data_IF_530079813801
#
_entry.id   IF_530079813801
#
_cell.length_a   1.000
_cell.length_b   1.000
_cell.length_c   1.000
_cell.angle_alpha   90.00
_cell.angle_beta   90.00
_cell.angle_gamma   90.00
#
_symmetry.space_group_name_H-M   'P 1'
#
loop_
_entity.id
_entity.type
_entity.pdbx_description
1 polymer ?
#
# COMPACT_ATOMS: atom_id res chain seq x y z
N UNK A 1 3.24 -18.75 1.48
CA UNK A 1 4.88 -18.94 1.94
C UNK A 1 4.93 -20.15 2.79
N UNK A 2 5.61 -21.27 2.22
CA UNK A 2 5.56 -22.45 3.32
C UNK A 2 6.74 -22.31 4.23
N UNK A 3 6.62 -22.53 5.47
CA UNK A 3 7.98 -22.41 6.33
C UNK A 3 8.22 -23.95 6.70
N UNK A 4 9.52 -23.73 6.73
CA UNK A 4 10.13 -25.25 6.74
C UNK A 4 11.26 -24.77 8.20
N UNK A 5 11.39 -26.22 9.03
CA UNK A 5 12.27 -26.35 10.45
C UNK A 5 13.38 -26.06 9.55
N UNK A 6 14.25 -25.68 10.36
CA UNK A 6 15.87 -25.42 10.20
C UNK A 6 16.18 -25.25 11.99
N UNK A 7 17.24 -26.57 12.09
CA UNK A 7 17.90 -26.34 13.50
C UNK A 7 19.27 -25.23 13.32
N UNK A 8 19.37 -25.21 12.84
CA UNK A 8 20.65 -24.22 12.64
C UNK A 8 19.94 -22.58 12.96
N UNK A 9 18.40 -22.88 12.13
CA UNK A 9 17.85 -21.19 13.03
C UNK A 9 17.85 -21.17 14.40
N UNK A 10 17.87 -20.07 14.97
CA UNK A 10 17.51 -19.32 16.45
C UNK A 10 15.76 -19.48 16.52
N UNK A 11 15.66 -19.77 17.35
CA UNK A 11 14.15 -19.55 18.12
C UNK A 11 13.71 -18.54 17.42
N UNK A 12 14.10 -17.24 17.95
CA UNK A 12 13.53 -15.89 17.67
C UNK A 12 13.78 -15.64 16.34
N UNK A 13 14.21 -16.02 15.50
CA UNK A 13 14.49 -15.89 14.05
C UNK A 13 14.21 -16.91 12.94
N UNK A 14 13.45 -15.89 12.05
CA UNK A 14 12.97 -16.76 10.85
C UNK A 14 14.08 -16.69 9.67
N UNK A 15 14.54 -17.19 8.61
CA UNK A 15 15.27 -17.20 7.66
C UNK A 15 14.48 -17.18 6.24
N UNK A 16 15.19 -15.85 5.52
CA UNK A 16 14.14 -15.99 4.31
C UNK A 16 15.38 -15.03 3.30
N UNK A 17 15.24 -15.84 1.99
CA UNK A 17 15.71 -15.28 1.11
C UNK A 17 15.57 -13.56 1.07
N UNK A 18 16.25 -13.43 -0.54
CA UNK A 18 16.17 -11.72 -0.69
C UNK A 18 14.89 -11.85 -1.44
N UNK A 19 14.74 -12.72 -1.87
CA UNK A 19 13.21 -12.31 -3.12
C UNK A 19 12.01 -12.18 -1.84
N UNK A 20 11.71 -12.84 -1.26
CA UNK A 20 10.83 -12.45 -0.04
C UNK A 20 11.07 -11.84 0.87
N UNK A 21 12.42 -11.03 0.85
CA UNK A 21 12.72 -9.68 1.67
C UNK A 21 12.11 -8.77 1.22
N UNK A 22 12.34 -8.89 -0.07
CA UNK A 22 12.00 -7.67 -1.12
C UNK A 22 10.80 -7.41 -0.70
N UNK A 23 9.96 -8.68 -1.22
CA UNK A 23 8.13 -8.74 -1.27
C UNK A 23 7.55 -7.89 -0.10
N UNK A 24 8.41 -8.51 0.98
CA UNK A 24 7.66 -7.78 2.66
C UNK A 24 8.28 -6.78 2.60
N UNK A 25 9.16 -5.88 1.85
CA UNK A 25 9.84 -4.92 2.05
C UNK A 25 10.65 -4.81 2.91
N UNK A 26 10.89 -5.89 3.88
CA UNK A 26 11.91 -5.95 5.43
C UNK A 26 13.34 -6.14 5.16
N UNK A 27 14.75 -5.35 5.86
CA UNK A 27 16.31 -5.33 5.98
C UNK A 27 16.04 -6.63 6.82
N UNK A 28 17.47 -7.15 6.86
CA UNK A 28 18.15 -8.10 7.48
C UNK A 28 17.50 -7.26 9.19
N UNK A 29 17.55 -8.40 10.22
CA UNK A 29 17.29 -7.87 11.34
C UNK A 29 16.09 -6.84 11.87
N UNK A 30 14.97 -6.99 10.87
CA UNK A 30 13.23 -6.87 11.15
C UNK A 30 12.50 -7.60 11.97
N UNK A 31 11.57 -7.34 12.50
CA UNK A 31 10.96 -8.24 13.39
C UNK A 31 9.68 -8.43 12.11
N UNK A 32 9.45 -9.75 11.85
CA UNK A 32 8.09 -9.96 11.30
C UNK A 32 7.41 -10.97 11.80
N UNK A 33 6.10 -10.93 11.49
CA UNK A 33 4.64 -11.32 12.40
C UNK A 33 4.46 -12.91 11.57
N UNK A 34 4.50 -13.77 11.92
CA UNK A 34 4.09 -15.08 11.40
C UNK A 34 2.75 -15.97 11.82
N UNK A 35 1.71 -16.21 10.93
CA UNK A 35 0.60 -16.65 11.39
C UNK A 35 0.48 -17.89 10.50
N UNK A 36 -0.35 -19.00 11.21
CA UNK A 36 -0.88 -20.26 10.48
C UNK A 36 -1.74 -19.52 8.95
N UNK A 37 -1.97 -19.78 7.90
CA UNK A 37 -2.43 -19.86 6.60
C UNK A 37 -3.74 -20.75 6.12
N UNK A 38 -4.49 -21.38 7.07
CA UNK A 38 -4.60 -22.78 6.83
C UNK A 38 -6.01 -22.69 5.61
N UNK A 39 -6.61 -21.04 5.15
CA UNK A 39 -7.46 -21.10 4.04
C UNK A 39 -7.05 -21.17 2.47
N UNK A 40 -5.75 -21.10 2.28
CA UNK A 40 -5.36 -20.99 0.88
C UNK A 40 -5.67 -21.95 0.39
N UNK A 41 -6.48 -21.66 -0.73
CA UNK A 41 -6.90 -22.39 -1.89
C UNK A 41 -5.93 -23.02 -3.11
N UNK A 42 -6.45 -23.94 -4.02
CA UNK A 42 -5.31 -23.67 -5.19
C UNK A 42 -5.86 -22.70 -6.22
N UNK A 43 -5.08 -22.56 -6.88
CA UNK A 43 -5.51 -21.40 -7.92
C UNK A 43 -6.15 -21.36 -9.05
N UNK A 44 -7.34 -21.55 -9.04
CA UNK A 44 -8.11 -21.39 -10.67
C UNK A 44 -6.87 -20.86 -11.90
N UNK A 45 -6.73 -19.91 -11.80
CA UNK A 45 -5.66 -18.81 -13.05
C UNK A 45 -4.45 -17.63 -12.05
N UNK A 46 -3.52 -17.52 -13.07
CA UNK A 46 -2.78 -16.30 -11.88
C UNK A 46 -2.63 -15.78 -13.26
N UNK A 47 -1.86 -14.15 -13.38
CA UNK A 47 -1.47 -13.08 -14.35
C UNK A 47 -0.18 -12.62 -13.52
N UNK A 48 0.99 -13.42 -14.49
CA UNK A 48 2.06 -12.79 -14.43
C UNK A 48 3.02 -12.43 -15.50
N UNK A 49 3.39 -10.64 -15.18
CA UNK A 49 4.30 -10.13 -16.69
C UNK A 49 5.58 -9.90 -15.98
N UNK A 50 6.21 -10.39 -17.36
CA UNK A 50 7.99 -9.89 -17.06
C UNK A 50 8.32 -8.52 -16.11
N UNK A 51 9.19 -8.19 -15.81
CA UNK A 51 10.13 -6.81 -16.04
C UNK A 51 11.11 -6.43 -17.52
N UNK A 52 10.32 -5.35 -17.89
CA UNK A 52 10.96 -5.03 -19.14
C UNK A 52 12.43 -5.28 -19.32
N UNK A 53 13.02 -4.83 -18.39
CA UNK A 53 14.75 -4.76 -18.70
C UNK A 53 15.33 -5.91 -18.27
N UNK A 54 14.43 -7.22 -17.94
CA UNK A 54 14.75 -9.15 -18.06
C UNK A 54 14.68 -9.50 -19.25
N UNK A 55 13.54 -8.86 -20.14
CA UNK A 55 13.22 -9.65 -21.07
C UNK A 55 13.72 -8.83 -22.93
N UNK A 56 14.09 -7.94 -22.70
CA UNK A 56 15.10 -6.98 -23.73
C UNK A 56 15.97 -8.05 -24.91
N UNK A 57 15.20 -8.60 -25.64
CA UNK A 57 15.87 -9.41 -26.97
C UNK A 57 16.15 -10.25 -26.90
N UNK A 58 14.81 -10.96 -26.05
CA UNK A 58 14.37 -12.49 -25.78
C UNK A 58 13.32 -12.38 -26.81
N UNK A 59 13.53 -13.91 -27.76
CA UNK A 59 12.72 -14.39 -28.40
C UNK A 59 12.27 -15.99 -27.61
N UNK A 60 11.09 -16.38 -28.16
CA UNK A 60 10.53 -17.73 -27.23
C UNK A 60 9.10 -17.14 -26.32
N UNK A 61 8.56 -18.49 -25.76
CA UNK A 61 7.34 -18.34 -25.64
C UNK A 61 7.69 -18.69 -23.45
N UNK A 62 7.77 -17.68 -23.03
CA UNK A 62 8.00 -17.47 -21.79
C UNK A 62 7.45 -18.48 -20.95
N UNK A 63 6.29 -18.90 -20.88
CA UNK A 63 5.55 -19.90 -20.16
C UNK A 63 6.46 -21.71 -19.98
N UNK A 64 6.76 -21.55 -21.34
CA UNK A 64 7.16 -23.17 -21.65
C UNK A 64 8.54 -23.11 -20.89
N UNK A 65 9.81 -21.88 -20.97
CA UNK A 65 11.10 -21.90 -21.30
C UNK A 65 11.00 -21.68 -19.51
N UNK A 66 10.45 -20.70 -18.89
CA UNK A 66 10.57 -20.36 -17.65
C UNK A 66 9.50 -20.68 -16.58
N UNK A 67 8.28 -20.37 -17.02
CA UNK A 67 7.00 -20.36 -15.74
C UNK A 67 6.75 -22.11 -15.66
N UNK A 68 6.88 -22.89 -16.91
CA UNK A 68 6.51 -24.20 -16.24
C UNK A 68 7.26 -24.97 -15.74
N UNK A 69 8.50 -24.91 -15.96
CA UNK A 69 9.69 -25.68 -15.13
C UNK A 69 9.52 -24.99 -13.74
N UNK A 70 9.21 -23.81 -13.84
CA UNK A 70 9.58 -23.26 -12.41
C UNK A 70 8.31 -23.54 -11.40
N UNK A 71 6.79 -24.09 -12.05
CA UNK A 71 5.54 -23.91 -11.06
C UNK A 71 5.81 -26.01 -10.98
N UNK A 72 6.39 -26.71 -12.46
CA UNK A 72 5.72 -27.70 -12.31
C UNK A 72 5.96 -28.41 -11.10
N UNK A 73 5.07 -29.30 -10.33
CA UNK A 73 4.88 -29.95 -9.29
C UNK A 73 5.09 -29.57 -8.02
N UNK A 74 5.58 -28.36 -8.04
CA UNK A 74 6.16 -27.59 -6.72
C UNK A 74 4.85 -26.92 -5.99
N UNK A 75 3.57 -27.02 -5.86
CA UNK A 75 2.95 -26.54 -6.01
C UNK A 75 2.91 -25.16 -4.34
N UNK A 76 3.75 -24.15 -5.47
CA UNK A 76 3.97 -23.08 -4.59
C UNK A 76 2.83 -21.86 -4.06
N UNK A 77 2.37 -21.71 -3.19
CA UNK A 77 1.99 -20.60 -2.28
C UNK A 77 2.56 -18.69 -3.16
N UNK A 78 1.89 -18.11 -3.74
CA UNK A 78 1.84 -17.12 -4.24
C UNK A 78 0.63 -16.09 -3.81
N UNK A 79 1.50 -14.73 -3.64
CA UNK A 79 0.72 -13.36 -3.39
C UNK A 79 0.30 -12.56 -4.38
N UNK A 80 -0.61 -11.76 -4.46
CA UNK A 80 -0.61 -10.87 -5.61
C UNK A 80 0.39 -10.11 -4.92
N UNK A 81 1.22 -8.93 -6.43
CA UNK A 81 2.44 -8.10 -6.30
C UNK A 81 3.75 -8.74 -5.77
N UNK A 82 3.68 -10.04 -5.49
CA UNK A 82 4.69 -11.06 -5.89
C UNK A 82 5.77 -10.82 -6.66
N UNK A 83 7.24 -10.44 -6.37
CA UNK A 83 8.19 -10.27 -6.90
C UNK A 83 8.59 -11.64 -6.86
N UNK A 84 9.20 -12.51 -8.34
CA UNK A 84 9.94 -13.80 -8.51
C UNK A 84 11.07 -13.93 -9.28
N UNK A 85 11.71 -14.45 -8.89
CA UNK A 85 13.23 -14.71 -10.53
C UNK A 85 12.99 -16.22 -10.55
N UNK A 86 12.69 -16.53 -12.14
CA UNK A 86 13.16 -17.40 -12.49
C UNK A 86 13.98 -17.83 -13.57
N UNK A 87 15.01 -18.79 -13.30
CA UNK A 87 16.13 -19.08 -14.40
C UNK A 87 15.72 -19.93 -15.35
N UNK A 88 15.85 -19.56 -16.90
CA UNK A 88 16.36 -20.40 -17.81
C UNK A 88 16.96 -20.64 -18.31
N UNK A 89 17.66 -21.71 -19.01
CA UNK A 89 19.10 -21.90 -19.53
C UNK A 89 20.29 -20.63 -18.66
N UNK A 90 20.69 -20.22 -19.59
CA UNK A 90 21.86 -18.85 -19.58
C UNK A 90 20.90 -17.36 -18.53
N UNK A 91 20.15 -17.39 -18.55
CA UNK A 91 19.05 -16.20 -18.35
C UNK A 91 18.21 -16.38 -17.13
N UNK A 92 17.97 -15.41 -16.10
CA UNK A 92 17.32 -14.93 -15.20
C UNK A 92 16.01 -14.06 -15.60
N UNK A 93 14.95 -14.58 -15.34
CA UNK A 93 13.96 -13.49 -15.98
C UNK A 93 13.17 -13.24 -14.58
N UNK A 94 13.05 -12.01 -14.21
CA UNK A 94 12.13 -11.41 -12.85
C UNK A 94 10.97 -11.12 -13.30
N UNK A 95 9.39 -11.41 -12.94
CA UNK A 95 8.06 -11.26 -13.36
C UNK A 95 7.51 -10.89 -11.79
N UNK A 96 6.23 -10.61 -12.02
CA UNK A 96 5.90 -9.70 -10.59
C UNK A 96 4.09 -10.46 -10.94
N UNK A 97 3.47 -11.27 -9.90
CA UNK A 97 2.18 -11.38 -10.10
C UNK A 97 1.48 -10.26 -10.11
N UNK A 98 0.78 -10.29 -10.77
CA UNK A 98 -0.17 -8.65 -11.33
C UNK A 98 -1.99 -8.96 -10.94
N UNK A 99 -2.26 -10.95 -10.65
CA UNK A 99 -3.74 -11.11 -10.38
C UNK A 99 -3.66 -12.79 -10.21
N UNK A 100 -4.53 -12.61 -9.20
CA UNK A 100 -4.28 -14.44 -8.52
C UNK A 100 -6.02 -14.61 -8.27
N UNK A 101 -6.43 -15.55 -8.90
CA UNK A 101 -8.04 -16.15 -8.70
C UNK A 101 -7.70 -17.37 -8.16
N UNK A 102 -8.08 -17.76 -6.58
CA UNK A 102 -8.61 -16.62 -5.88
C UNK A 102 -7.68 -15.67 -5.78
N UNK A 103 -8.01 -14.20 -5.25
CA UNK A 103 -7.57 -13.14 -4.79
C UNK A 103 -7.45 -12.76 -3.36
N UNK A 104 -6.04 -12.65 -2.45
CA UNK A 104 -5.24 -12.25 -2.89
C UNK A 104 -3.99 -13.19 -3.05
N UNK A 105 -4.03 -14.30 -2.33
CA UNK A 105 -3.12 -15.69 -2.40
C UNK A 105 -3.57 -16.82 -3.10
N UNK A 106 -2.82 -17.35 -3.98
CA UNK A 106 -3.46 -18.82 -3.94
C UNK A 106 -1.93 -19.89 -4.06
N UNK A 107 -2.18 -21.02 -3.91
CA UNK A 107 -1.29 -22.34 -4.17
C UNK A 107 -1.39 -22.74 -6.24
N UNK A 108 -0.06 -22.51 -6.92
CA UNK A 108 -0.03 -22.69 -8.03
C UNK A 108 -0.01 -24.65 -8.48
N UNK A 109 -1.39 -24.78 -8.57
CA UNK A 109 -1.68 -26.36 -8.83
C UNK A 109 -1.33 -26.79 -10.16
N UNK A 110 -1.27 -28.13 -10.72
CA UNK A 110 -1.12 -28.71 -11.96
C UNK A 110 -2.15 -27.98 -12.62
N UNK A 111 -3.37 -27.99 -12.15
CA UNK A 111 -4.58 -27.20 -13.52
C UNK A 111 -4.95 -25.68 -13.07
N UNK A 112 -3.81 -25.01 -12.28
CA UNK A 112 -3.81 -23.78 -12.44
C UNK A 112 -3.25 -23.08 -13.40
N UNK A 113 -4.05 -22.16 -14.37
CA UNK A 113 -4.00 -21.57 -15.35
C UNK A 113 -2.75 -20.27 -15.04
N UNK A 114 -1.39 -20.22 -15.79
CA UNK A 114 -0.75 -19.19 -15.88
C UNK A 114 -0.83 -18.43 -17.04
N UNK A 115 -1.19 -17.38 -17.25
CA UNK A 115 -1.35 -16.37 -17.56
C UNK A 115 -0.08 -15.48 -18.02
N UNK A 116 0.79 -15.07 -19.29
CA UNK A 116 1.96 -14.19 -19.12
C UNK A 116 1.68 -13.48 -20.54
N UNK A 117 0.49 -13.03 -20.67
CA UNK A 117 0.42 -12.30 -21.90
C UNK A 117 -0.13 -11.03 -21.36
N UNK A 118 0.79 -9.91 -21.89
CA UNK A 118 0.41 -8.59 -21.70
C UNK A 118 2.07 -7.36 -21.75
N UNK A 119 2.16 -6.25 -21.72
CA UNK A 119 3.12 -5.66 -21.59
C UNK A 119 4.23 -5.42 -20.53
N UNK A 120 5.59 -5.58 -20.62
CA UNK A 120 5.98 -6.28 -19.62
C UNK A 120 5.86 -4.75 -18.58
N UNK A 121 6.03 -5.43 -17.25
CA UNK A 121 6.05 -3.88 -16.32
C UNK A 121 7.04 -3.19 -16.48
N UNK A 122 7.42 -2.25 -16.47
CA UNK A 122 8.66 -0.87 -16.45
C UNK A 122 8.98 -0.76 -15.12
N UNK A 123 10.43 -1.27 -15.15
CA UNK A 123 11.95 -1.19 -14.06
C UNK A 123 11.15 0.16 -12.96
N UNK A 124 11.22 1.62 -14.09
CA UNK A 124 10.78 2.69 -13.00
C UNK A 124 9.51 2.53 -12.08
N UNK A 125 8.01 1.84 -12.66
CA UNK A 125 6.91 1.77 -11.69
C UNK A 125 6.86 0.91 -10.71
N UNK A 126 8.00 -0.26 -10.70
CA UNK A 126 8.49 -1.27 -9.75
C UNK A 126 8.95 -0.32 -8.91
N UNK A 127 10.54 0.59 -9.13
CA UNK A 127 11.18 0.98 -8.22
C UNK A 127 10.53 2.05 -7.34
N UNK A 128 9.66 2.69 -8.06
CA UNK A 128 8.68 3.54 -7.26
C UNK A 128 7.50 3.17 -6.36
N UNK A 129 7.76 1.76 -6.51
CA UNK A 129 6.34 1.16 -5.79
C UNK A 129 7.66 0.76 -4.55
N UNK A 130 8.48 0.50 -4.71
CA UNK A 130 9.71 -0.51 -3.60
C UNK A 130 10.09 0.74 -2.81
N UNK A 131 9.89 1.95 -3.19
CA UNK A 131 10.59 3.15 -2.72
C UNK A 131 10.07 4.25 -2.60
N UNK A 132 8.61 3.56 -2.49
CA UNK A 132 7.44 4.08 -1.54
C UNK A 132 7.99 4.36 -0.19
N UNK A 133 8.20 5.21 0.55
CA UNK A 133 8.27 6.18 1.71
C UNK A 133 7.24 5.33 2.85
N UNK A 134 8.17 4.44 3.98
CA UNK A 134 7.06 4.48 5.06
C UNK A 134 7.86 4.93 6.20
N UNK A 135 7.30 4.32 7.22
CA UNK A 135 8.05 4.80 8.65
C UNK A 135 9.53 5.49 9.00
N UNK A 136 10.25 4.51 8.63
CA UNK A 136 11.68 3.84 8.51
C UNK A 136 12.41 4.91 7.69
N UNK A 137 11.39 5.66 6.70
CA UNK A 137 12.15 6.96 6.01
C UNK A 137 12.07 8.64 6.35
N UNK A 138 11.22 8.17 7.56
CA UNK A 138 11.11 9.89 8.54
C UNK A 138 11.89 9.92 9.76
N UNK A 139 12.85 10.63 9.53
CA UNK A 139 14.48 11.15 10.48
C UNK A 139 13.30 12.26 11.35
N UNK A 140 13.79 11.75 12.47
CA UNK A 140 13.30 13.23 13.91
C UNK A 140 12.53 13.18 14.49
N UNK A 141 11.08 12.20 13.89
CA UNK A 141 9.57 12.26 14.11
C UNK A 141 9.50 11.18 15.07
N UNK A 142 10.19 10.26 15.47
CA UNK A 142 9.85 9.14 16.10
C UNK A 142 8.53 9.69 17.22
N UNK A 143 8.78 10.28 18.39
CA UNK A 143 7.75 10.39 19.08
C UNK A 143 6.16 11.24 18.21
N UNK A 144 6.20 11.95 17.71
CA UNK A 144 5.06 12.42 16.73
C UNK A 144 4.56 11.13 15.72
N UNK A 145 4.96 10.27 15.24
CA UNK A 145 4.77 9.28 14.19
C UNK A 145 3.87 8.34 15.14
N UNK A 146 4.65 8.18 16.55
CA UNK A 146 4.06 7.27 17.54
C UNK A 146 2.39 7.94 17.96
N UNK A 147 2.23 9.01 18.43
CA UNK A 147 0.95 9.83 18.62
C UNK A 147 0.12 9.79 17.47
N UNK A 148 0.24 9.47 16.18
CA UNK A 148 -0.25 9.73 15.18
C UNK A 148 -0.42 8.00 14.80
N UNK A 149 0.24 7.44 14.95
CA UNK A 149 -0.04 5.76 14.86
C UNK A 149 -1.22 5.57 16.13
N UNK A 150 -0.79 5.93 17.48
CA UNK A 150 -1.86 5.36 18.20
C UNK A 150 -3.13 6.23 18.37
N UNK A 151 -3.26 7.53 17.63
CA UNK A 151 -4.86 7.91 17.23
C UNK A 151 -5.54 7.18 16.33
N UNK A 152 -4.66 6.94 15.29
CA UNK A 152 -5.42 5.91 13.83
C UNK A 152 -5.54 4.88 14.43
N UNK A 153 -4.05 4.09 15.21
CA UNK A 153 -4.62 2.78 14.91
C UNK A 153 -5.76 2.51 16.19
N UNK A 154 -6.01 3.44 17.33
CA UNK A 154 -6.79 3.18 17.91
C UNK A 154 -8.42 3.14 17.47
N UNK A 155 -8.84 4.54 16.58
CA UNK A 155 -9.17 4.38 16.21
C UNK A 155 -10.33 3.50 15.32
N UNK A 156 -9.45 2.46 14.62
CA UNK A 156 -10.16 2.19 14.31
C UNK A 156 -10.02 0.37 14.55
N UNK A 157 -9.02 -0.20 15.15
CA UNK A 157 -8.84 -1.56 15.94
C UNK A 157 -9.55 -1.84 17.20
N UNK A 158 -9.58 -0.66 18.02
CA UNK A 158 -9.57 -0.63 19.26
C UNK A 158 -11.05 0.29 19.62
N UNK A 159 -11.43 0.83 18.56
CA UNK A 159 -13.11 0.73 18.71
C UNK A 159 -14.17 0.40 20.37
N UNK A 160 -14.02 -0.81 20.26
CA UNK A 160 -14.14 -1.88 21.62
C UNK A 160 -14.07 -1.22 22.86
N UNK A 161 -12.62 -0.60 23.24
CA UNK A 161 -12.02 0.21 24.38
C UNK A 161 -13.24 1.56 24.17
N UNK A 162 -13.06 2.20 23.23
CA UNK A 162 -13.64 3.62 23.68
C UNK A 162 -15.44 3.33 24.21
N UNK A 163 -15.94 2.52 23.72
CA UNK A 163 -17.08 1.91 23.51
C UNK A 163 -17.55 1.42 24.76
N UNK A 164 -16.36 0.75 25.89
CA UNK A 164 -16.63 0.15 26.75
C UNK A 164 -16.62 1.77 27.78
N UNK A 165 -15.22 2.80 27.80
CA UNK A 165 -14.80 3.61 28.57
C UNK A 165 -15.87 4.65 28.11
N UNK A 166 -17.28 4.94 27.23
CA UNK A 166 -17.75 5.77 26.79
C UNK A 166 -17.55 6.91 26.41
N UNK A 167 -15.98 6.98 25.60
CA UNK A 167 -15.11 8.23 25.16
C UNK A 167 -15.91 7.94 23.84
N UNK A 168 -15.68 9.13 22.79
CA UNK A 168 -15.79 9.50 21.71
C UNK A 168 -14.36 9.34 20.69
N UNK A 169 -13.80 8.42 20.20
CA UNK A 169 -11.92 9.15 19.75
C UNK A 169 -12.06 9.95 19.06
N UNK A 170 -11.45 11.13 19.00
CA UNK A 170 -10.73 12.35 18.33
C UNK A 170 -10.88 11.74 16.49
N UNK A 171 -11.58 12.51 15.88
CA UNK A 171 -12.04 12.36 14.14
C UNK A 171 -10.94 13.05 13.46
N UNK A 172 -10.01 14.34 14.21
CA UNK A 172 -9.34 15.15 13.20
C UNK A 172 -7.99 14.97 14.29
N UNK A 173 -7.02 15.04 13.12
CA UNK A 173 -5.66 15.37 13.50
C UNK A 173 -5.10 16.58 12.82
N UNK A 174 -4.48 17.18 13.31
CA UNK A 174 -3.92 18.71 12.96
C UNK A 174 -2.31 18.37 12.65
N UNK A 175 -1.40 18.45 11.68
CA UNK A 175 -0.29 18.38 11.65
C UNK A 175 0.32 19.46 11.15
N UNK A 176 1.33 20.49 12.04
CA UNK A 176 1.24 22.03 12.18
C UNK A 176 2.96 21.84 12.19
N UNK A 177 3.82 22.52 11.39
CA UNK A 177 5.01 22.78 11.92
C UNK A 177 5.42 23.56 10.57
N UNK A 178 6.61 24.41 10.10
CA UNK A 178 7.72 25.12 9.35
C UNK A 178 7.48 24.42 7.88
N UNK A 179 7.58 24.81 6.80
CA UNK A 179 7.61 24.24 5.13
C UNK A 179 9.09 23.21 5.25
N UNK A 180 9.15 22.07 4.62
CA UNK A 180 10.11 20.97 4.55
C UNK A 180 9.79 19.99 5.76
N UNK A 181 9.04 20.41 6.86
CA UNK A 181 9.04 19.04 7.94
C UNK A 181 8.61 17.80 8.08
N UNK A 182 8.42 17.55 6.38
CA UNK A 182 8.10 16.04 6.10
C UNK A 182 6.54 15.67 6.83
N UNK A 183 5.96 17.01 7.07
CA UNK A 183 4.17 16.32 7.58
C UNK A 183 3.05 15.56 5.82
N UNK A 184 3.89 16.01 4.86
CA UNK A 184 2.73 15.38 3.72
C UNK A 184 3.59 13.81 3.50
N UNK A 185 4.76 13.68 3.61
CA UNK A 185 5.32 12.49 3.70
C UNK A 185 4.73 11.85 5.20
N UNK A 186 4.89 12.09 6.06
CA UNK A 186 4.27 11.48 7.72
C UNK A 186 2.71 10.71 7.33
N UNK A 187 1.57 11.79 6.59
CA UNK A 187 0.44 11.53 6.29
C UNK A 187 0.15 10.16 5.48
N UNK A 188 1.62 10.24 4.45
CA UNK A 188 1.19 8.94 3.05
C UNK A 188 1.38 8.01 3.47
N UNK A 189 3.21 8.18 4.80
CA UNK A 189 3.62 6.87 5.17
C UNK A 189 2.27 6.38 5.85
N UNK A 190 1.44 7.02 6.96
CA UNK A 190 0.39 6.46 7.48
C UNK A 190 -0.39 5.99 7.32
N UNK A 191 -1.25 6.41 6.08
CA UNK A 191 -1.92 5.95 4.67
C UNK A 191 -1.27 4.56 4.33
N UNK A 192 -0.55 4.33 3.57
CA UNK A 192 0.24 3.35 3.28
C UNK A 192 0.65 2.01 4.48
N UNK A 193 0.71 2.05 5.47
CA UNK A 193 1.10 1.47 6.45
C UNK A 193 0.14 0.89 6.89
N UNK A 194 -1.28 1.60 7.40
CA UNK A 194 -2.58 1.29 8.21
C UNK A 194 -2.95 0.18 7.08
N UNK A 195 -3.18 0.58 5.64
CA UNK A 195 -3.80 -0.05 4.31
C UNK A 195 -4.94 0.46 4.54
N UNK A 196 -5.82 1.10 5.35
CA UNK A 196 -6.72 2.05 5.24
C UNK A 196 -7.09 2.97 3.74
N UNK A 197 -8.84 3.07 3.19
CA UNK A 197 -8.54 3.77 2.23
C UNK A 197 -7.91 4.90 2.42
N UNK A 198 -7.36 5.94 1.60
CA UNK A 198 -6.61 6.96 2.26
C UNK A 198 -7.08 7.92 0.47
N UNK A 199 -7.93 9.16 0.84
CA UNK A 199 -7.95 9.98 0.22
C UNK A 199 -7.37 11.26 0.35
N UNK A 200 -6.16 11.73 -0.77
CA UNK A 200 -5.42 13.20 -0.47
C UNK A 200 -6.36 13.93 -1.05
N UNK A 201 -6.50 15.36 -0.08
CA UNK A 201 -7.26 16.85 -0.85
C UNK A 201 -6.25 17.50 -0.73
N UNK A 202 -6.08 17.96 -1.87
CA UNK A 202 -4.81 19.18 -2.23
C UNK A 202 -5.58 20.83 -1.99
N UNK A 203 -4.90 21.03 -0.95
CA UNK A 203 -5.48 22.83 -0.59
C UNK A 203 -5.52 23.24 -2.48
N UNK A 204 -4.17 23.75 -2.64
CA UNK A 204 -4.24 24.29 -3.65
C UNK A 204 -5.15 24.23 -4.74
N UNK A 205 -5.07 22.87 -5.47
CA UNK A 205 -6.15 21.72 -6.37
C UNK A 205 -7.82 22.60 -6.27
N UNK A 206 -8.06 22.41 -4.88
CA UNK A 206 -9.63 22.75 -4.22
C UNK A 206 -9.98 24.67 -5.06
N UNK A 207 -8.82 25.08 -4.46
CA UNK A 207 -8.86 26.69 -4.48
C UNK A 207 -8.66 26.73 -6.03
N UNK A 208 -7.91 26.37 -6.94
CA UNK A 208 -7.55 26.67 -8.30
C UNK A 208 -9.26 26.33 -9.29
N UNK A 209 -10.24 25.57 -8.29
CA UNK A 209 -11.30 24.55 -9.38
C UNK A 209 -12.50 26.25 -9.68
N UNK A 210 -13.32 25.99 -10.13
CA UNK A 210 -14.65 27.05 -10.45
C UNK A 210 -15.38 26.81 -8.91
N UNK A 211 -16.22 27.82 -8.61
CA UNK A 211 -17.28 28.43 -7.98
C UNK A 211 -18.13 26.82 -7.83
N UNK A 212 -18.30 26.15 -6.76
CA UNK A 212 -18.97 24.83 -7.08
C UNK A 212 -18.67 23.34 -7.23
N UNK A 213 -17.65 23.81 -8.15
CA UNK A 213 -16.90 22.45 -8.38
C UNK A 213 -15.80 22.12 -7.03
N UNK A 214 -15.09 22.70 -6.43
CA UNK A 214 -14.44 22.93 -5.19
C UNK A 214 -15.22 22.32 -4.45
N UNK A 215 -16.29 22.77 -4.31
CA UNK A 215 -17.62 22.09 -3.19
C UNK A 215 -17.71 20.69 -3.52
N UNK A 216 -18.45 20.35 -5.03
CA UNK A 216 -18.47 18.97 -5.33
C UNK A 216 -17.20 18.14 -5.11
N UNK A 217 -16.13 18.54 -5.21
CA UNK A 217 -15.48 17.48 -4.99
C UNK A 217 -14.83 17.21 -3.53
N UNK A 218 -14.86 18.06 -2.77
CA UNK A 218 -15.08 18.26 -1.03
C UNK A 218 -16.27 17.23 -0.93
N UNK A 219 -17.20 17.27 -1.63
CA UNK A 219 -18.40 16.64 -0.94
C UNK A 219 -18.10 14.70 -1.54
N UNK A 220 -17.53 14.63 -2.50
CA UNK A 220 -17.06 13.24 -3.33
C UNK A 220 -16.45 12.84 -2.41
N UNK A 221 -15.34 13.29 -1.61
CA UNK A 221 -14.09 12.89 -1.39
C UNK A 221 -14.65 12.77 -0.01
N UNK A 222 -15.45 12.85 0.79
CA UNK A 222 -16.34 12.76 2.05
C UNK A 222 -17.37 11.32 1.71
N UNK A 223 -18.05 11.46 0.58
CA UNK A 223 -18.61 10.50 0.08
C UNK A 223 -17.81 9.01 -0.03
N UNK A 224 -16.96 9.36 -0.89
CA UNK A 224 -16.03 8.11 -0.91
C UNK A 224 -15.09 7.06 0.12
N UNK A 225 -14.32 8.13 1.19
CA UNK A 225 -14.46 7.78 2.58
C UNK A 225 -15.25 7.30 3.38
N UNK A 226 -16.45 7.52 3.27
CA UNK A 226 -17.68 6.70 4.09
C UNK A 226 -17.80 5.82 3.86
N UNK A 227 -17.74 5.46 2.25
CA UNK A 227 -18.06 3.90 1.11
C UNK A 227 -17.37 3.28 1.20
N UNK A 228 -15.75 3.81 1.57
CA UNK A 228 -14.67 2.44 1.84
C UNK A 228 -14.35 2.89 3.23
N UNK A 229 -14.98 2.91 4.27
CA UNK A 229 -14.64 3.42 5.88
C UNK A 229 -14.37 1.64 6.35
N UNK A 230 -13.60 1.32 6.87
CA UNK A 230 -12.42 2.40 7.43
C UNK A 230 -11.66 3.07 6.47
N UNK A 231 -11.37 4.38 6.76
CA UNK A 231 -10.81 5.42 5.89
C UNK A 231 -10.24 6.90 6.56
N UNK A 232 -8.92 6.96 5.82
CA UNK A 232 -8.41 8.18 6.53
C UNK A 232 -8.51 9.51 5.06
N UNK A 233 -8.73 10.60 5.42
CA UNK A 233 -9.06 11.80 4.54
C UNK A 233 -7.68 12.84 5.17
N UNK A 234 -6.48 12.79 4.23
CA UNK A 234 -5.72 14.13 4.60
C UNK A 234 -5.81 15.19 3.59
N UNK A 235 -5.96 16.16 4.65
CA UNK A 235 -6.20 17.50 3.71
C UNK A 235 -4.81 18.33 3.98
N UNK A 236 -4.19 18.38 2.82
CA UNK A 236 -2.85 19.02 2.55
C UNK A 236 -3.10 20.57 2.20
N UNK A 237 -2.15 21.46 3.07
CA UNK A 237 -1.89 22.99 3.06
C UNK A 237 -3.58 23.16 3.45
N UNK A 238 -4.15 22.74 4.74
CA UNK A 238 -5.89 23.32 5.40
C UNK A 238 -5.79 24.47 5.13
N UNK A 239 -4.52 25.26 5.53
CA UNK A 239 -4.57 26.77 5.68
C UNK A 239 -5.46 27.61 4.43
N UNK A 240 -5.30 27.05 3.39
CA UNK A 240 -5.15 27.53 1.80
C UNK A 240 -6.39 27.61 1.84
N UNK A 241 -7.41 26.94 2.32
CA UNK A 241 -8.71 26.56 2.59
C UNK A 241 -9.55 26.66 3.06
N UNK A 242 -8.71 26.81 4.65
CA UNK A 242 -9.28 27.39 5.47
C UNK A 242 -8.58 28.70 6.51
N UNK A 243 -8.93 29.71 5.75
CA UNK A 243 -8.48 31.22 5.78
C UNK A 243 -9.25 31.84 6.85
N UNK A 244 -9.04 32.51 7.97
CA UNK A 244 -9.26 33.20 9.08
C UNK A 244 -10.32 33.90 8.38
N UNK A 245 -11.83 33.71 8.59
CA UNK A 245 -12.89 34.57 8.51
C UNK A 245 -12.90 36.51 8.10
N UNK A 246 -12.02 36.64 9.03
CA UNK A 246 -11.40 37.65 8.88
C UNK A 246 -10.38 38.33 7.86
N UNK A 247 -9.54 37.70 6.86
CA UNK A 247 -9.17 37.69 5.66
C UNK A 247 -9.70 37.15 4.30
N UNK A 248 -10.56 36.57 5.31
CA UNK A 248 -11.62 35.93 3.56
C UNK A 248 -12.12 37.01 3.20
N UNK A 249 -11.72 37.57 1.83
CA UNK A 249 -12.09 38.66 1.05
C UNK A 249 -14.12 38.15 0.15
N UNK A 250 -13.47 37.34 -0.15
CA UNK A 250 -14.18 36.14 -1.34
C UNK A 250 -15.64 35.34 -0.82
N UNK A 251 -16.71 35.88 -1.21
CA UNK A 251 -17.79 34.73 -1.27
C UNK A 251 -17.44 32.88 -1.36
N UNK A 252 -16.62 33.04 -2.19
CA UNK A 252 -16.39 31.72 -2.31
C UNK A 252 -15.76 30.69 -1.56
N UNK A 253 -14.80 31.42 -1.19
CA UNK A 253 -14.15 30.69 0.16
C UNK A 253 -14.66 30.41 1.39
N UNK A 254 -15.62 31.37 1.40
CA UNK A 254 -16.80 31.10 2.60
C UNK A 254 -17.62 29.94 2.63
N UNK A 255 -18.23 29.80 1.16
CA UNK A 255 -18.63 28.43 0.75
C UNK A 255 -17.84 27.38 1.14
N UNK A 256 -16.72 27.40 0.78
CA UNK A 256 -15.71 26.47 0.68
C UNK A 256 -15.93 25.75 2.19
N UNK A 257 -15.09 26.19 3.13
CA UNK A 257 -15.12 26.58 4.67
C UNK A 257 -16.36 26.07 4.87
N UNK A 258 -17.67 26.95 5.15
CA UNK A 258 -18.88 26.26 5.23
C UNK A 258 -19.23 24.38 4.95
N UNK A 259 -18.92 23.98 3.95
CA UNK A 259 -19.17 22.89 3.01
C UNK A 259 -17.80 21.93 3.85
N UNK A 260 -16.98 22.35 4.18
CA UNK A 260 -15.95 21.77 5.31
C UNK A 260 -16.60 21.07 6.58
N UNK A 261 -17.03 22.08 7.01
CA UNK A 261 -17.45 21.96 8.15
C UNK A 261 -19.14 21.23 8.66
N UNK A 262 -19.59 20.92 7.46
CA UNK A 262 -21.22 20.65 7.84
C UNK A 262 -20.77 18.93 6.57
#
# INVERSE_FOLDING_TARGET
>A
MIVLSDESCPDEKIRMNRVVRNTLRVRLSVVVSVQPCPDVKYGKRINVLPIDYTVQGLTGNLFEVYLKPYFLEAYRSIHKDDAFIVRGGMRAIEFKVVETDPSPYCIVALDTVIHCEGDPIKREEKEEALNAVGYDDIGGCRKQLAQIKEMVELHFRHLSHFKAIGVKPPRGIVLYGPPGTGKTLTAWDVANETGDFFFLINGPEIMSKLAGESESNLRKAFEEADKNAPAIIFVDELDVITPKREKTHGEVDRRILSQLLT
#
